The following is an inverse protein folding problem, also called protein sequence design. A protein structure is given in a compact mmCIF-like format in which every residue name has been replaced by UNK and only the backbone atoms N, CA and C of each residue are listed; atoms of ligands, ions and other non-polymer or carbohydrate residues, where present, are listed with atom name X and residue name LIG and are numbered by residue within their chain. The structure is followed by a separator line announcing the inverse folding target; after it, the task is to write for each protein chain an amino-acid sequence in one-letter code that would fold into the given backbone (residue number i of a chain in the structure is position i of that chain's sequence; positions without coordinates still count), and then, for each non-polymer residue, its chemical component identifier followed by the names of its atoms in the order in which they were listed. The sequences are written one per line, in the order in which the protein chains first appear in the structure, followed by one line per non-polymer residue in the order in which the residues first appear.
data_IF_224861284105
#
_entry.id   IF_224861284105
#
_cell.length_a   1.000
_cell.length_b   1.000
_cell.length_c   1.000
_cell.angle_alpha   90.00
_cell.angle_beta   90.00
_cell.angle_gamma   90.00
#
_symmetry.space_group_name_H-M   'P 1'
#
loop_
_entity.id
_entity.type
_entity.pdbx_description
1 polymer ?
#
# COMPACT_ATOMS: atom_id res chain seq x y z
N UNK A 1 3.15 -20.38 -28.67
CA UNK A 1 3.67 -20.68 -27.79
C UNK A 1 3.45 -21.06 -26.98
N UNK A 2 3.76 -22.67 -26.17
CA UNK A 2 3.58 -22.94 -25.05
C UNK A 2 3.56 -22.54 -23.46
N UNK A 3 3.19 -21.62 -22.27
CA UNK A 3 3.94 -21.55 -21.20
C UNK A 3 4.73 -22.46 -20.51
N UNK A 4 5.96 -22.47 -20.35
CA UNK A 4 6.52 -23.49 -19.73
C UNK A 4 6.14 -23.78 -18.02
N UNK A 5 5.63 -22.69 -17.42
CA UNK A 5 4.91 -22.85 -16.67
C UNK A 5 3.52 -23.75 -16.13
N UNK A 6 2.61 -22.94 -16.83
CA UNK A 6 0.95 -23.52 -16.83
C UNK A 6 0.83 -23.91 -18.17
N UNK A 7 1.29 -24.48 -18.90
CA UNK A 7 1.11 -25.15 -20.23
C UNK A 7 -0.30 -24.38 -21.04
N UNK A 8 -0.43 -23.62 -20.50
CA UNK A 8 -1.27 -22.80 -21.42
C UNK A 8 -0.91 -21.87 -22.96
N UNK A 9 -1.49 -22.17 -24.05
CA UNK A 9 -1.29 -21.36 -25.04
C UNK A 9 -1.00 -19.63 -24.60
N UNK A 10 0.28 -18.96 -25.29
CA UNK A 10 0.56 -17.76 -25.04
C UNK A 10 0.92 -17.20 -26.34
N UNK A 11 0.58 -15.99 -26.68
CA UNK A 11 0.58 -15.28 -27.78
C UNK A 11 1.92 -14.78 -28.37
N UNK A 12 2.83 -15.04 -29.22
CA UNK A 12 4.01 -15.00 -29.37
C UNK A 12 4.56 -13.39 -29.13
N UNK A 13 4.21 -12.57 -28.93
CA UNK A 13 4.56 -11.39 -28.81
C UNK A 13 3.97 -10.88 -27.37
N UNK A 14 3.80 -12.02 -26.42
CA UNK A 14 2.63 -11.05 -25.19
C UNK A 14 4.47 -11.43 -23.99
N UNK A 15 4.49 -10.60 -23.30
CA UNK A 15 5.93 -10.79 -22.24
C UNK A 15 5.50 -11.28 -21.14
N UNK A 16 4.00 -11.34 -20.78
CA UNK A 16 3.36 -12.11 -19.53
C UNK A 16 2.42 -13.23 -20.33
N UNK A 17 2.52 -14.42 -19.52
CA UNK A 17 1.37 -15.60 -19.28
C UNK A 17 -0.04 -14.94 -18.87
N UNK A 18 -1.29 -14.89 -19.56
CA UNK A 18 -2.47 -14.29 -18.82
C UNK A 18 -2.85 -15.02 -18.15
N UNK A 19 -2.31 -16.47 -18.01
CA UNK A 19 -2.94 -17.59 -16.92
C UNK A 19 -2.90 -17.63 -15.63
N UNK A 20 -0.90 -17.64 -15.74
CA UNK A 20 -0.25 -17.83 -14.34
C UNK A 20 0.85 -16.76 -14.17
N UNK A 21 0.67 -15.38 -15.01
CA UNK A 21 1.41 -14.09 -14.86
C UNK A 21 2.97 -14.15 -14.86
N UNK A 22 3.39 -15.58 -15.55
CA UNK A 22 4.74 -15.82 -16.13
C UNK A 22 5.77 -14.74 -16.69
N UNK A 23 6.44 -14.51 -17.01
CA UNK A 23 7.33 -14.21 -18.06
C UNK A 23 7.53 -14.82 -18.99
N UNK A 24 7.52 -14.34 -20.33
CA UNK A 24 7.67 -15.44 -21.32
C UNK A 24 9.01 -14.82 -21.97
N UNK A 25 9.76 -15.86 -22.21
CA UNK A 25 11.50 -15.16 -22.68
C UNK A 25 11.38 -14.55 -24.26
N UNK A 26 10.46 -14.54 -24.86
CA UNK A 26 10.28 -14.04 -25.99
C UNK A 26 9.79 -12.28 -25.85
N UNK A 27 10.76 -11.63 -26.01
CA UNK A 27 10.96 -10.50 -26.53
C UNK A 27 12.07 -9.56 -26.28
N UNK A 28 13.24 -9.90 -26.66
CA UNK A 28 14.84 -9.09 -26.66
C UNK A 28 13.97 -7.62 -27.10
N UNK A 29 14.22 -6.67 -25.63
CA UNK A 29 14.04 -5.17 -25.83
C UNK A 29 14.18 -5.02 -24.15
N UNK A 30 15.60 -4.84 -23.57
CA UNK A 30 15.91 -3.80 -22.98
C UNK A 30 15.30 -3.52 -21.72
N UNK A 31 14.59 -4.38 -21.09
CA UNK A 31 14.21 -4.14 -19.17
C UNK A 31 14.41 -4.86 -18.74
N UNK A 32 15.38 -5.62 -18.26
CA UNK A 32 15.44 -6.42 -17.25
C UNK A 32 15.55 -5.66 -15.89
N UNK A 33 14.57 -5.72 -14.83
CA UNK A 33 14.47 -5.39 -13.54
C UNK A 33 14.58 -5.98 -12.76
N UNK A 34 16.00 -6.80 -12.69
CA UNK A 34 16.10 -7.40 -11.49
C UNK A 34 16.74 -7.15 -10.35
N UNK A 35 15.86 -7.22 -9.12
CA UNK A 35 16.42 -6.48 -7.73
C UNK A 35 17.82 -6.87 -7.87
N UNK A 36 18.85 -5.47 -7.30
CA UNK A 36 20.07 -5.41 -6.96
C UNK A 36 20.10 -4.22 -6.11
N UNK A 37 20.08 -4.81 -4.87
CA UNK A 37 20.38 -3.80 -3.80
C UNK A 37 21.66 -2.66 -4.30
N UNK A 38 21.64 -1.80 -5.12
CA UNK A 38 23.05 -1.25 -5.61
C UNK A 38 22.48 0.26 -5.79
N UNK A 39 23.72 0.62 -4.73
CA UNK A 39 23.73 1.98 -4.31
C UNK A 39 23.51 2.85 -5.39
N UNK A 40 22.33 3.49 -6.29
CA UNK A 40 22.13 4.23 -7.48
C UNK A 40 21.96 5.87 -6.98
N UNK A 41 22.82 6.31 -6.46
CA UNK A 41 22.46 8.03 -6.00
C UNK A 41 22.15 9.01 -7.35
N UNK A 42 21.19 8.02 -8.35
CA UNK A 42 21.35 9.05 -9.46
C UNK A 42 19.92 8.29 -10.09
N UNK A 43 19.21 7.32 -9.87
CA UNK A 43 17.94 6.91 -10.91
C UNK A 43 16.52 6.99 -9.68
N UNK A 44 16.51 6.90 -8.57
CA UNK A 44 15.55 6.30 -8.07
C UNK A 44 15.01 8.12 -7.86
N UNK A 45 15.74 9.08 -7.56
CA UNK A 45 15.60 10.62 -7.96
C UNK A 45 14.68 10.66 -9.56
N UNK A 46 14.95 9.88 -11.02
CA UNK A 46 14.19 10.54 -12.13
C UNK A 46 13.31 9.84 -12.02
N UNK A 47 12.87 8.51 -11.44
CA UNK A 47 11.46 8.14 -10.88
C UNK A 47 10.08 8.98 -10.14
N UNK A 48 11.09 9.57 -8.95
CA UNK A 48 10.63 10.66 -7.96
C UNK A 48 9.87 11.98 -9.22
N UNK A 49 11.21 12.08 -9.40
CA UNK A 49 10.85 13.31 -10.82
C UNK A 49 9.55 13.57 -11.70
N UNK A 50 9.65 12.18 -12.13
CA UNK A 50 9.10 11.43 -13.31
C UNK A 50 6.98 11.56 -12.85
N UNK A 51 6.47 11.22 -11.48
CA UNK A 51 5.86 10.96 -10.62
C UNK A 51 5.02 12.71 -9.86
N UNK A 52 6.12 12.99 -9.61
CA UNK A 52 5.92 14.42 -9.00
C UNK A 52 5.63 15.57 -9.90
N UNK A 53 5.93 15.33 -11.15
CA UNK A 53 6.35 16.43 -12.34
C UNK A 53 6.70 17.86 -12.02
N UNK A 54 6.50 18.94 -12.82
CA UNK A 54 7.36 20.01 -12.92
C UNK A 54 7.59 20.80 -11.65
N UNK A 55 6.04 20.91 -10.72
CA UNK A 55 5.81 21.83 -9.49
C UNK A 55 6.28 21.33 -7.83
N UNK A 56 7.55 22.34 -7.85
CA UNK A 56 7.64 22.04 -6.07
C UNK A 56 8.52 21.01 -6.22
N UNK A 57 9.58 20.33 -7.02
CA UNK A 57 10.10 19.13 -7.12
C UNK A 57 11.30 19.20 -6.57
N UNK A 58 12.04 20.13 -6.16
CA UNK A 58 12.81 20.11 -5.60
C UNK A 58 12.63 19.85 -4.04
N UNK A 59 11.43 20.33 -3.13
CA UNK A 59 11.32 20.47 -2.00
C UNK A 59 10.73 18.66 -1.51
N UNK A 60 10.03 18.54 -2.84
CA UNK A 60 9.71 17.00 -2.68
C UNK A 60 10.99 15.64 -2.48
N UNK A 61 11.74 15.70 -3.27
CA UNK A 61 13.14 15.51 -3.64
C UNK A 61 13.74 15.33 -2.37
N UNK A 62 14.16 16.53 -2.03
CA UNK A 62 14.82 16.56 -0.54
C UNK A 62 14.02 15.80 0.38
N UNK A 63 12.93 16.03 0.89
CA UNK A 63 11.94 15.06 1.30
C UNK A 63 12.16 13.66 1.04
N UNK A 64 11.86 13.15 0.43
CA UNK A 64 12.44 11.64 0.15
C UNK A 64 13.82 11.19 0.15
N UNK A 65 14.20 12.29 0.04
CA UNK A 65 15.99 11.57 0.21
C UNK A 65 16.14 11.59 1.73
N UNK A 66 15.67 12.52 2.51
CA UNK A 66 15.76 12.18 4.08
C UNK A 66 15.07 11.43 4.46
N UNK A 67 13.95 10.86 3.61
CA UNK A 67 12.98 9.39 3.98
C UNK A 67 14.56 8.22 3.92
N UNK A 68 14.62 8.40 3.13
CA UNK A 68 15.66 7.16 2.33
C UNK A 68 16.88 6.75 3.33
N UNK A 69 17.05 8.18 3.50
CA UNK A 69 18.58 8.01 5.06
C UNK A 69 18.15 7.73 6.00
N UNK A 70 17.05 7.97 6.72
CA UNK A 70 16.34 8.15 8.12
C UNK A 70 15.66 6.63 8.01
N UNK A 71 15.22 6.50 7.05
CA UNK A 71 14.83 5.45 7.35
C UNK A 71 13.14 5.17 7.96
N UNK A 72 12.98 6.31 8.45
CA UNK A 72 12.01 6.53 9.38
C UNK A 72 10.81 8.21 9.08
N UNK A 73 10.01 7.76 9.13
CA UNK A 73 8.64 8.98 9.04
C UNK A 73 8.15 9.08 10.58
N UNK A 74 9.01 10.20 11.20
CA UNK A 74 9.30 10.77 12.61
C UNK A 74 7.55 10.58 13.00
N UNK A 75 7.97 9.79 14.75
CA UNK A 75 6.81 9.83 15.58
C UNK A 75 5.21 10.26 14.59
N UNK A 76 4.25 9.74 13.98
CA UNK A 76 3.36 9.35 13.86
C UNK A 76 1.89 9.67 14.76
N UNK A 77 1.61 10.75 15.14
CA UNK A 77 0.32 10.34 16.04
C UNK A 77 -0.76 9.68 15.28
N UNK A 78 -0.77 8.34 16.17
CA UNK A 78 -2.20 7.55 16.05
C UNK A 78 -3.40 8.33 16.66
N UNK A 79 -4.00 8.78 15.74
CA UNK A 79 -5.84 9.17 15.64
C UNK A 79 -6.81 8.17 15.74
N UNK A 80 -6.17 6.62 15.28
CA UNK A 80 -7.28 6.00 15.91
C UNK A 80 -7.21 5.76 17.30
N UNK A 81 -5.52 5.33 17.74
CA UNK A 81 -5.98 5.42 19.31
C UNK A 81 -6.68 6.21 20.15
N UNK A 82 -6.97 7.32 19.68
CA UNK A 82 -7.62 8.13 20.77
C UNK A 82 -8.74 8.31 20.51
N UNK A 83 -9.47 7.95 19.30
CA UNK A 83 -10.84 8.08 19.25
C UNK A 83 -11.27 6.48 19.74
N UNK A 84 -10.75 5.31 19.53
CA UNK A 84 -11.31 4.05 19.97
C UNK A 84 -10.99 3.76 21.36
N UNK A 85 -10.57 4.63 22.35
CA UNK A 85 -10.68 4.69 23.82
C UNK A 85 -11.73 5.41 24.35
N UNK A 86 -11.86 6.76 23.40
CA UNK A 86 -13.56 7.51 23.96
C UNK A 86 -14.44 6.35 23.40
N UNK A 87 -14.83 5.86 21.99
CA UNK A 87 -15.75 5.95 21.62
C UNK A 87 -16.33 4.34 22.70
N UNK A 88 -15.28 3.28 22.52
CA UNK A 88 -15.12 1.96 23.20
C UNK A 88 -15.98 1.84 24.72
N UNK A 89 -15.56 3.29 25.69
CA UNK A 89 -16.04 3.43 26.95
C UNK A 89 -17.85 4.00 26.82
N UNK A 90 -18.12 4.98 25.76
CA UNK A 90 -19.22 5.17 25.47
C UNK A 90 -20.58 4.30 25.02
N UNK A 91 -19.72 3.22 24.24
CA UNK A 91 -20.37 2.06 23.80
C UNK A 91 -21.08 1.08 25.52
N UNK A 92 -19.84 0.18 26.00
CA UNK A 92 -20.17 -0.27 27.30
C UNK A 92 -20.97 0.60 27.98
N UNK A 93 -21.00 2.06 28.61
CA UNK A 93 -21.81 2.66 29.31
C UNK A 93 -22.91 3.37 28.98
N UNK A 94 -23.29 3.50 27.52
CA UNK A 94 -24.63 3.69 27.10
C UNK A 94 -25.48 2.13 26.86
N UNK A 95 -24.77 1.08 26.52
CA UNK A 95 -25.10 0.05 26.43
C UNK A 95 -25.73 -0.96 27.37
N UNK A 96 -25.05 -0.54 28.82
CA UNK A 96 -25.96 -0.80 30.08
C UNK A 96 -27.26 0.18 30.27
N UNK A 97 -26.74 1.26 30.14
CA UNK A 97 -27.87 2.04 30.44
C UNK A 97 -29.37 1.89 29.12
N UNK A 98 -29.06 1.64 27.88
CA UNK A 98 -30.20 1.25 27.03
C UNK A 98 -31.02 -0.22 27.60
N UNK A 99 -30.11 -1.16 27.64
CA UNK A 99 -30.27 -2.73 28.50
C UNK A 99 -31.37 -2.40 29.21
N UNK A 100 -31.16 -1.59 30.31
CA UNK A 100 -31.64 -1.57 32.00
C UNK A 100 -33.25 -0.70 31.35
N UNK A 101 -32.90 0.53 30.44
CA UNK A 101 -34.50 0.97 30.16
C UNK A 101 -35.03 -0.03 29.22
N UNK A 102 -34.82 -0.79 28.44
CA UNK A 102 -35.42 -1.92 27.81
C UNK A 102 -36.41 -2.95 28.72
N UNK A 103 -35.42 -3.44 29.68
CA UNK A 103 -35.94 -4.26 30.69
C UNK A 103 -37.23 -3.23 32.13
N UNK A 104 -36.88 -2.25 31.78
CA UNK A 104 -38.05 -1.58 32.78
C UNK A 104 -39.21 -1.30 32.44
N UNK A 105 -38.90 -0.84 30.65
CA UNK A 105 -40.38 -0.90 29.91
C UNK A 105 -40.68 -2.27 29.64
N UNK A 106 -40.44 -3.54 29.94
CA UNK A 106 -41.31 -4.93 29.48
C UNK A 106 -41.66 -5.17 30.74
N UNK A 107 -41.28 -4.96 32.03
CA UNK A 107 -41.79 -5.38 32.83
C UNK A 107 -42.84 -4.44 33.54
N UNK A 108 -42.83 -3.11 32.95
CA UNK A 108 -44.13 -1.91 32.89
C UNK A 108 -45.23 -2.50 32.20
N UNK A 109 -45.31 -3.63 31.31
CA UNK A 109 -46.37 -3.76 30.10
C UNK A 109 -47.47 -5.15 30.96
#
# INVERSE_FOLDING_TARGET
MFCPNCGNSSNEAASFCVNCGTLLPNVVDGGSVSSVGVDIPSCEDAFYKAVIGSNNQAYYLSYFNQFDEYGDTGKSWHWSALFVLFFGLYIEKCGVMHFCICYLLLCYK
#
